data_IF_636646405563
#
_entry.id   IF_636646405563
#
_cell.length_a   1.000
_cell.length_b   1.000
_cell.length_c   1.000
_cell.angle_alpha   90.00
_cell.angle_beta   90.00
_cell.angle_gamma   90.00
#
_symmetry.space_group_name_H-M   'P 1'
#
loop_
_entity.id
_entity.type
_entity.pdbx_description
1 polymer ?
#
# COMPACT_ATOMS: atom_id res chain seq x y z
N UNK A 1 2.42 6.30 41.76
CA UNK A 1 2.86 7.73 41.88
C UNK A 1 4.41 8.16 41.80
N UNK A 2 4.82 7.02 42.79
CA UNK A 2 6.84 7.16 42.97
C UNK A 2 7.53 6.58 42.03
N UNK A 3 6.94 5.73 41.40
CA UNK A 3 8.12 5.97 40.09
C UNK A 3 7.78 6.98 39.01
N UNK A 4 6.59 7.17 38.81
CA UNK A 4 6.23 8.84 37.57
C UNK A 4 7.27 9.99 38.42
N UNK A 5 6.97 10.39 39.34
CA UNK A 5 8.08 11.25 40.27
C UNK A 5 9.99 10.95 39.55
N UNK A 6 10.20 9.82 39.95
CA UNK A 6 11.71 9.79 39.58
C UNK A 6 11.81 9.61 38.01
N UNK A 7 10.88 9.26 37.18
CA UNK A 7 11.17 9.06 35.33
C UNK A 7 10.70 10.33 35.19
N UNK A 8 9.91 11.36 35.47
CA UNK A 8 10.14 12.53 35.31
C UNK A 8 11.39 13.74 35.67
N UNK A 9 11.93 13.55 36.85
CA UNK A 9 13.35 14.10 37.24
C UNK A 9 14.60 13.61 36.48
N UNK A 10 14.57 12.17 35.94
CA UNK A 10 15.56 11.33 34.94
C UNK A 10 15.29 11.21 34.08
N UNK A 11 14.43 12.10 33.32
CA UNK A 11 13.58 11.85 31.35
C UNK A 11 13.27 10.54 31.15
N UNK A 12 13.44 9.48 32.14
CA UNK A 12 13.27 8.12 31.28
C UNK A 12 11.80 7.89 31.22
N UNK A 13 10.71 9.15 31.84
CA UNK A 13 9.32 8.89 31.80
C UNK A 13 9.25 9.16 30.34
N UNK A 14 9.59 9.84 29.57
CA UNK A 14 9.39 10.59 28.16
C UNK A 14 10.10 9.05 27.00
N UNK A 15 10.53 8.16 27.63
CA UNK A 15 11.10 7.61 26.29
C UNK A 15 9.46 6.39 26.17
N UNK A 16 9.33 5.85 24.82
CA UNK A 16 8.06 5.37 24.77
C UNK A 16 8.85 3.85 24.07
N UNK A 17 8.07 2.55 24.64
CA UNK A 17 7.92 2.02 24.06
C UNK A 17 6.96 1.04 23.21
N UNK A 18 7.21 0.31 22.31
CA UNK A 18 6.29 -0.17 21.07
C UNK A 18 5.12 -0.91 21.87
N UNK A 19 4.15 -0.71 21.41
CA UNK A 19 3.10 -1.36 22.09
C UNK A 19 2.57 -3.04 20.76
N UNK A 20 2.72 -3.62 21.66
CA UNK A 20 2.09 -4.89 20.80
C UNK A 20 0.33 -5.42 20.85
N UNK A 21 0.17 -4.92 21.85
CA UNK A 21 -1.16 -5.11 22.20
C UNK A 21 -1.92 -3.73 22.40
N UNK A 22 -2.62 -3.52 21.01
CA UNK A 22 -3.30 -2.14 20.89
C UNK A 22 -4.64 -2.15 22.30
N UNK A 23 -5.19 -3.56 22.68
CA UNK A 23 -6.24 -2.91 23.61
C UNK A 23 -5.52 -2.17 25.12
N UNK A 24 -4.52 -1.97 24.87
CA UNK A 24 -4.00 -1.44 26.16
C UNK A 24 -3.79 0.57 26.14
N UNK A 25 -3.85 0.37 24.65
CA UNK A 25 -3.64 1.72 23.72
C UNK A 25 -5.01 3.18 24.33
N UNK A 26 -4.67 3.98 24.75
CA UNK A 26 -5.69 4.87 25.26
C UNK A 26 -6.56 5.59 23.68
N UNK A 27 -5.78 5.53 23.28
CA UNK A 27 -6.37 5.94 21.81
C UNK A 27 -7.26 5.33 20.98
N UNK A 28 -7.53 4.09 21.28
CA UNK A 28 -9.08 3.20 21.85
C UNK A 28 -10.18 3.61 21.44
N UNK A 29 -10.17 4.45 22.62
CA UNK A 29 -11.73 5.08 22.75
C UNK A 29 -12.03 6.46 21.85
N UNK A 30 -10.64 6.76 20.97
CA UNK A 30 -11.67 7.46 20.43
C UNK A 30 -11.06 7.04 18.56
N UNK A 31 -11.21 6.34 18.21
CA UNK A 31 -11.11 5.69 17.07
C UNK A 31 -12.72 6.06 16.59
N UNK A 32 -12.90 6.56 15.42
CA UNK A 32 -13.99 6.49 14.17
C UNK A 32 -14.28 5.57 13.81
N UNK A 33 -15.85 5.05 13.32
CA UNK A 33 -15.70 3.67 12.53
C UNK A 33 -15.08 3.63 11.48
N UNK A 34 -14.63 2.27 11.22
CA UNK A 34 -13.57 1.86 9.83
C UNK A 34 -12.24 2.52 10.32
N UNK A 35 -11.72 3.04 11.54
CA UNK A 35 -10.31 3.25 11.66
C UNK A 35 -9.80 2.22 12.54
N UNK A 36 -8.95 2.00 12.44
CA UNK A 36 -7.94 0.50 13.17
C UNK A 36 -6.58 1.20 13.13
N UNK A 37 -6.09 0.78 14.59
CA UNK A 37 -4.37 1.17 14.98
C UNK A 37 -3.75 0.31 14.27
N UNK A 38 -2.49 0.93 13.22
CA UNK A 38 -1.65 0.49 12.53
C UNK A 38 -0.22 -0.22 13.43
N UNK A 39 0.42 1.23 14.18
CA UNK A 39 1.21 1.02 15.13
C UNK A 39 1.00 1.85 16.24
N UNK A 40 1.49 1.59 17.54
CA UNK A 40 1.69 2.71 18.77
C UNK A 40 2.65 2.80 19.55
N UNK A 41 3.44 3.85 20.15
CA UNK A 41 4.44 4.14 21.11
C UNK A 41 3.29 4.68 22.41
N UNK A 42 4.30 4.19 23.68
CA UNK A 42 3.46 4.72 24.58
C UNK A 42 4.94 5.21 25.95
N UNK A 43 4.95 5.93 26.26
CA UNK A 43 5.58 6.07 27.55
C UNK A 43 4.80 6.47 28.65
N UNK A 44 5.12 6.83 29.91
CA UNK A 44 4.30 7.00 31.38
C UNK A 44 3.68 8.27 30.85
N UNK A 45 4.10 9.12 29.68
CA UNK A 45 3.97 10.34 29.68
C UNK A 45 2.89 10.98 28.30
N UNK A 46 3.57 10.39 27.55
CA UNK A 46 3.02 10.05 26.09
C UNK A 46 2.17 8.70 25.72
N UNK A 47 1.45 8.84 24.51
CA UNK A 47 0.95 7.94 23.44
C UNK A 47 1.04 8.37 22.19
N UNK A 48 1.88 8.33 21.24
CA UNK A 48 1.94 8.37 19.99
C UNK A 48 1.28 6.89 19.27
N UNK A 49 0.12 7.34 18.41
CA UNK A 49 -0.96 5.76 17.78
C UNK A 49 -1.06 6.32 16.86
N UNK A 50 -0.46 5.79 15.68
CA UNK A 50 -0.68 5.96 14.21
C UNK A 50 -2.13 5.25 13.54
N UNK A 51 -2.91 5.73 13.41
CA UNK A 51 -4.38 4.66 12.69
C UNK A 51 -4.14 4.89 11.47
N UNK A 52 -4.70 3.81 10.12
CA UNK A 52 -4.99 4.55 8.85
C UNK A 52 -5.47 5.55 8.17
N UNK A 53 -6.38 6.79 9.22
CA UNK A 53 -6.72 8.10 9.33
C UNK A 53 -5.93 9.22 9.65
N UNK A 54 -5.22 8.74 10.96
CA UNK A 54 -4.87 9.92 11.34
C UNK A 54 -3.98 9.44 12.58
N UNK A 55 -2.78 10.66 12.75
CA UNK A 55 -1.99 10.63 13.83
C UNK A 55 -2.92 11.17 15.21
N UNK A 56 -2.69 10.22 16.33
CA UNK A 56 -3.20 10.51 17.66
C UNK A 56 -1.91 10.82 18.75
N UNK A 57 -2.03 12.15 18.63
CA UNK A 57 -1.16 12.49 20.56
C UNK A 57 -1.52 12.75 21.57
N UNK A 58 -1.51 11.78 22.50
CA UNK A 58 -2.21 11.59 24.12
C UNK A 58 -1.14 12.34 25.04
N UNK A 59 -1.35 13.20 25.47
CA UNK A 59 0.28 13.79 26.55
C UNK A 59 -0.20 14.28 27.37
N UNK A 60 0.47 13.97 28.65
CA UNK A 60 -0.13 14.52 30.31
C UNK A 60 0.68 15.66 29.81
N UNK A 61 0.53 16.37 31.32
CA UNK A 61 1.73 17.73 31.52
C UNK A 61 2.87 16.89 32.13
N UNK A 62 2.55 15.60 33.13
CA UNK A 62 3.78 15.27 34.01
C UNK A 62 3.82 13.30 33.75
N UNK A 63 4.05 12.76 34.05
CA UNK A 63 4.27 11.24 34.36
C UNK A 63 2.82 10.64 35.06
N UNK A 64 2.84 11.32 36.39
CA UNK A 64 2.03 11.33 37.37
C UNK A 64 0.25 11.89 37.06
N UNK A 65 0.30 12.73 36.56
CA UNK A 65 -1.44 12.92 36.03
C UNK A 65 -1.57 11.94 35.04
N UNK A 66 -3.17 12.15 35.50
CA UNK A 66 -3.84 11.19 34.77
C UNK A 66 -4.85 11.92 33.63
N UNK A 67 -4.67 13.26 33.72
CA UNK A 67 -5.23 13.82 33.02
C UNK A 67 -4.88 14.13 32.16
N UNK A 68 -5.06 13.89 30.29
CA UNK A 68 -4.46 13.44 29.12
C UNK A 68 -4.73 14.88 28.11
N UNK A 69 -4.26 15.06 27.59
CA UNK A 69 -4.56 16.23 26.12
C UNK A 69 -4.48 15.38 24.97
N UNK A 70 -5.97 14.70 24.23
CA UNK A 70 -6.31 13.84 23.14
C UNK A 70 -6.06 15.22 21.70
N UNK A 71 -4.72 15.42 20.93
CA UNK A 71 -4.70 15.59 19.70
C UNK A 71 -4.67 14.61 18.54
N UNK A 72 -5.85 15.06 17.50
CA UNK A 72 -6.02 14.15 16.22
C UNK A 72 -5.42 15.25 15.49
N UNK A 73 -4.21 14.22 14.44
CA UNK A 73 -3.98 14.77 12.85
C UNK A 73 -4.44 13.84 11.87
N UNK A 74 -5.70 14.46 11.24
CA UNK A 74 -6.16 13.69 10.62
C UNK A 74 -5.64 13.82 9.18
N UNK A 75 -4.59 12.72 8.53
CA UNK A 75 -3.79 12.56 7.19
C UNK A 75 -4.16 12.88 6.05
N UNK A 76 -5.88 13.49 5.80
CA UNK A 76 -6.48 13.86 4.76
C UNK A 76 -6.22 15.02 4.61
N UNK A 77 -5.86 16.47 5.41
CA UNK A 77 -5.66 17.25 5.70
C UNK A 77 -4.26 18.36 6.52
N UNK A 78 -3.42 17.12 6.97
CA UNK A 78 -1.99 17.00 7.95
C UNK A 78 -0.99 16.42 6.80
N UNK A 79 0.04 17.35 6.26
CA UNK A 79 0.57 16.52 5.09
C UNK A 79 1.83 16.30 6.23
N UNK A 80 2.45 15.02 6.45
CA UNK A 80 3.45 14.75 6.95
C UNK A 80 4.53 15.04 5.96
N UNK A 81 5.91 15.63 6.49
CA UNK A 81 6.95 16.11 5.91
C UNK A 81 8.25 16.01 6.84
N UNK A 82 9.54 16.32 6.10
CA UNK A 82 10.84 16.19 7.15
C UNK A 82 10.97 14.67 7.90
N UNK A 83 10.71 13.86 7.35
CA UNK A 83 10.74 12.61 8.67
C UNK A 83 11.97 12.21 8.61
N UNK A 84 12.87 11.98 9.52
CA UNK A 84 14.15 11.80 10.11
C UNK A 84 13.86 10.41 11.09
N UNK A 85 15.26 9.70 11.23
CA UNK A 85 15.25 8.60 12.06
C UNK A 85 16.96 9.40 12.83
N UNK A 86 16.88 8.98 14.17
CA UNK A 86 18.34 9.05 14.76
C UNK A 86 18.44 7.91 15.27
N UNK A 87 19.58 6.96 15.09
CA UNK A 87 19.75 5.57 15.73
C UNK A 87 20.47 5.98 17.13
N UNK A 88 20.28 4.84 17.94
CA UNK A 88 20.65 4.96 19.44
C UNK A 88 22.79 4.80 19.08
N UNK A 89 23.28 5.63 19.83
CA UNK A 89 24.60 5.37 20.42
C UNK A 89 25.16 4.56 20.95
N UNK A 90 26.18 3.97 21.37
CA UNK A 90 26.69 2.87 22.49
C UNK A 90 26.24 3.40 23.94
N UNK A 91 26.03 4.31 24.62
CA UNK A 91 25.78 4.76 25.68
C UNK A 91 23.94 5.31 25.45
N UNK A 92 23.41 6.19 24.77
CA UNK A 92 22.20 5.90 24.56
C UNK A 92 21.42 5.23 24.97
N UNK A 93 19.92 5.24 25.25
CA UNK A 93 19.35 4.50 25.61
C UNK A 93 18.49 4.69 24.69
N UNK A 94 17.74 5.23 23.88
CA UNK A 94 16.70 5.55 22.84
C UNK A 94 17.40 5.97 21.74
N UNK A 95 16.49 5.76 20.55
CA UNK A 95 16.16 6.11 19.35
C UNK A 95 15.60 7.05 19.12
N UNK A 96 15.34 8.01 17.87
CA UNK A 96 14.59 9.14 17.88
C UNK A 96 13.73 9.21 16.43
N UNK A 97 12.62 9.42 16.37
CA UNK A 97 11.80 9.65 14.72
C UNK A 97 11.24 11.37 15.04
N UNK A 98 11.70 12.10 14.17
CA UNK A 98 11.46 13.17 14.10
C UNK A 98 10.85 13.31 12.66
N UNK A 99 9.68 13.83 12.63
CA UNK A 99 8.99 14.47 11.47
C UNK A 99 7.98 15.85 11.38
N UNK A 100 7.61 16.42 10.61
CA UNK A 100 6.34 17.42 10.55
C UNK A 100 5.15 16.74 10.36
N UNK A 101 3.36 16.92 10.94
CA UNK A 101 2.97 16.93 10.45
C UNK A 101 1.80 18.42 10.84
N UNK A 102 1.53 18.81 9.44
CA UNK A 102 0.63 20.13 9.16
C UNK A 102 1.68 21.55 9.90
N UNK A 103 1.27 22.07 10.41
CA UNK A 103 2.30 23.03 11.29
C UNK A 103 3.02 22.32 12.34
N UNK A 104 2.86 21.29 13.00
CA UNK A 104 3.73 20.76 14.32
C UNK A 104 4.35 20.32 13.72
N UNK A 105 5.39 20.34 14.80
CA UNK A 105 6.83 19.10 14.84
C UNK A 105 6.94 18.27 15.91
N UNK A 106 6.84 17.09 15.85
CA UNK A 106 6.79 15.99 16.29
C UNK A 106 8.42 14.88 16.41
N UNK A 107 8.65 14.78 17.99
CA UNK A 107 10.03 14.20 18.33
C UNK A 107 9.77 12.99 19.03
N UNK A 108 9.70 12.11 18.81
CA UNK A 108 9.23 10.76 19.67
C UNK A 108 10.51 9.70 20.13
N UNK A 109 10.91 9.69 20.89
CA UNK A 109 11.71 8.90 21.75
C UNK A 109 11.40 7.20 22.11
N UNK A 110 12.37 6.57 21.58
CA UNK A 110 11.86 4.97 21.74
C UNK A 110 13.15 4.09 22.21
N UNK A 111 12.99 3.43 22.90
CA UNK A 111 13.61 2.93 23.76
C UNK A 111 14.56 1.71 22.60
N UNK A 112 15.55 1.72 22.46
CA UNK A 112 16.77 1.35 21.99
C UNK A 112 16.81 -0.61 21.67
N UNK A 113 15.84 -0.96 22.72
CA UNK A 113 15.65 -2.21 22.57
C UNK A 113 14.87 -2.32 21.09
N UNK A 114 13.75 -1.64 20.92
CA UNK A 114 12.69 -1.54 19.86
C UNK A 114 13.61 -1.12 18.20
N UNK A 115 14.32 -0.59 18.13
CA UNK A 115 14.93 0.42 17.42
C UNK A 115 14.83 -0.44 16.27
N UNK A 116 14.65 -1.41 15.55
CA UNK A 116 14.32 -2.19 14.90
C UNK A 116 12.96 -1.80 14.61
N UNK A 117 12.02 -2.12 14.99
CA UNK A 117 10.51 -1.75 15.00
C UNK A 117 10.67 -0.04 14.77
N UNK A 118 11.31 0.65 15.21
CA UNK A 118 11.03 2.53 15.00
C UNK A 118 11.60 2.70 13.59
N UNK A 119 12.57 1.69 13.18
CA UNK A 119 13.33 1.77 11.45
C UNK A 119 12.06 1.37 10.20
N UNK A 120 11.29 0.72 10.68
CA UNK A 120 10.13 0.17 9.91
C UNK A 120 9.24 1.54 10.08
N UNK A 121 9.26 2.42 10.87
CA UNK A 121 7.55 3.28 11.19
C UNK A 121 7.99 4.43 10.80
N UNK A 122 9.70 4.41 10.61
CA UNK A 122 10.30 5.51 9.93
C UNK A 122 10.07 5.50 8.33
N UNK A 123 10.39 3.96 8.07
CA UNK A 123 9.75 3.45 6.24
C UNK A 123 8.23 4.03 5.99
N UNK A 124 7.23 3.66 7.19
CA UNK A 124 6.09 3.92 6.95
C UNK A 124 6.04 5.53 7.08
N UNK A 125 6.20 6.38 7.76
CA UNK A 125 5.93 7.74 7.73
C UNK A 125 6.73 7.89 6.59
N UNK A 126 7.76 8.01 6.08
CA UNK A 126 8.77 8.31 4.88
C UNK A 126 7.82 8.27 3.36
N UNK A 127 7.18 6.59 3.71
CA UNK A 127 6.34 6.36 2.57
C UNK A 127 4.54 6.98 2.25
N UNK A 128 4.42 7.04 3.36
CA UNK A 128 3.05 8.40 3.78
C UNK A 128 3.63 9.51 3.35
N UNK A 129 4.07 9.97 3.71
CA UNK A 129 4.55 11.61 3.02
C UNK A 129 4.79 11.35 1.75
N UNK A 130 5.31 10.90 1.10
CA UNK A 130 6.04 10.82 -0.51
C UNK A 130 4.23 10.73 -0.96
N UNK A 131 3.10 9.40 -0.55
CA UNK A 131 1.90 9.55 -1.05
C UNK A 131 1.06 11.17 -0.87
N UNK A 132 1.48 11.45 -0.26
CA UNK A 132 0.26 12.37 0.45
C UNK A 132 0.74 13.77 -0.70
N UNK A 133 2.10 13.79 -0.92
CA UNK A 133 3.01 14.99 -1.45
C UNK A 133 2.87 14.84 -3.26
N UNK A 134 2.22 13.57 -3.70
CA UNK A 134 2.36 13.18 -5.13
C UNK A 134 0.76 13.25 -5.23
N UNK A 135 -0.26 12.77 -4.15
CA UNK A 135 -1.66 13.42 -3.86
C UNK A 135 -1.93 15.27 -4.46
N UNK A 136 -0.94 15.50 -3.24
CA UNK A 136 -1.30 17.30 -3.39
C UNK A 136 -0.87 17.40 -4.52
N UNK A 137 0.42 17.11 -5.33
CA UNK A 137 0.39 17.92 -6.80
C UNK A 137 -0.18 17.27 -7.47
N UNK A 138 -1.15 16.20 -7.89
CA UNK A 138 -2.33 15.63 -8.71
C UNK A 138 -3.25 16.52 -8.02
N UNK A 139 -3.31 17.14 -7.05
CA UNK A 139 -4.69 17.84 -6.72
C UNK A 139 -4.54 19.18 -7.02
N UNK A 140 -3.29 19.99 -7.67
CA UNK A 140 -2.85 21.09 -7.71
C UNK A 140 -2.76 21.32 -9.11
N UNK A 141 -2.11 19.95 -9.70
CA UNK A 141 -2.53 19.83 -11.42
C UNK A 141 -3.75 20.28 -11.90
N UNK A 142 -4.65 19.08 -11.19
CA UNK A 142 -6.13 19.27 -11.87
C UNK A 142 -6.82 20.22 -11.46
N UNK A 143 -6.65 21.12 -10.23
CA UNK A 143 -7.13 22.45 -10.43
C UNK A 143 -6.47 23.99 -11.37
N UNK A 144 -5.09 23.18 -11.67
CA UNK A 144 -4.42 24.26 -12.66
C UNK A 144 -4.84 23.97 -14.23
N UNK A 145 -5.29 22.97 -14.27
CA UNK A 145 -5.98 21.96 -15.73
C UNK A 145 -7.23 22.58 -15.82
N UNK A 146 -8.14 22.44 -14.76
CA UNK A 146 -9.35 23.18 -14.79
C UNK A 146 -9.25 24.56 -15.19
N UNK A 147 -8.88 25.72 -14.49
CA UNK A 147 -8.68 26.50 -15.25
C UNK A 147 -8.32 27.14 -15.99
N UNK A 148 -7.42 26.67 -16.83
CA UNK A 148 -6.89 26.84 -18.17
C UNK A 148 -7.93 26.20 -19.07
N UNK A 149 -8.37 25.27 -18.97
CA UNK A 149 -9.65 24.97 -19.76
C UNK A 149 -10.57 25.49 -19.81
N UNK A 150 -10.94 26.16 -18.56
CA UNK A 150 -12.26 26.87 -18.43
C UNK A 150 -11.68 28.95 -19.11
N UNK A 151 -10.72 28.94 -19.19
CA UNK A 151 -10.06 30.21 -20.11
C UNK A 151 -9.19 29.88 -21.02
N UNK A 152 -9.47 28.63 -22.24
CA UNK A 152 -9.21 28.18 -22.98
C UNK A 152 -10.71 28.45 -23.86
N UNK A 153 -11.95 27.76 -23.21
CA UNK A 153 -13.53 27.36 -23.22
C UNK A 153 -13.83 29.05 -23.59
N UNK A 154 -13.65 29.72 -22.50
CA UNK A 154 -13.77 31.19 -23.18
C UNK A 154 -13.61 32.24 -23.99
N UNK A 155 -12.46 31.68 -24.96
CA UNK A 155 -11.54 32.39 -26.08
C UNK A 155 -12.21 31.88 -27.31
N UNK A 156 -12.81 30.73 -27.00
CA UNK A 156 -13.22 29.63 -28.20
C UNK A 156 -15.10 29.82 -28.11
N UNK A 157 -15.47 30.08 -27.98
CA UNK A 157 -16.88 29.68 -27.52
C UNK A 157 -17.73 30.93 -27.36
N UNK A 158 -18.75 31.71 -28.15
CA UNK A 158 -19.49 32.62 -28.25
C UNK A 158 -20.72 31.98 -27.59
N UNK A 159 -21.07 30.89 -28.17
CA UNK A 159 -22.28 30.42 -28.24
C UNK A 159 -22.22 29.29 -26.71
N UNK A 160 -23.32 30.50 -25.98
CA UNK A 160 -23.69 29.98 -24.08
C UNK A 160 -24.70 28.42 -24.02
N UNK A 161 -23.67 27.32 -24.69
CA UNK A 161 -24.05 26.18 -24.30
C UNK A 161 -24.38 26.39 -23.31
N UNK A 162 -25.60 25.08 -22.64
CA UNK A 162 -26.15 25.72 -21.29
C UNK A 162 -24.72 25.12 -20.08
N UNK A 163 -24.87 26.31 -19.33
CA UNK A 163 -23.79 26.70 -18.25
C UNK A 163 -24.04 25.40 -17.05
N UNK A 164 -25.28 25.77 -16.95
CA UNK A 164 -25.88 24.47 -16.20
C UNK A 164 -25.26 23.01 -16.40
N UNK A 165 -24.63 22.50 -17.40
CA UNK A 165 -24.16 21.09 -18.24
C UNK A 165 -22.92 21.12 -17.72
N UNK A 166 -22.00 22.12 -18.22
CA UNK A 166 -20.57 22.09 -17.91
C UNK A 166 -20.34 22.15 -16.69
N UNK A 167 -21.28 23.00 -15.23
CA UNK A 167 -21.07 23.81 -14.00
C UNK A 167 -21.47 21.49 -13.52
N UNK A 168 -22.13 21.22 -14.00
CA UNK A 168 -22.35 19.34 -13.26
C UNK A 168 -21.29 18.99 -13.17
N UNK A 169 -20.68 19.03 -14.76
CA UNK A 169 -19.84 17.82 -15.35
C UNK A 169 -18.71 17.98 -14.34
N UNK A 170 -18.28 19.65 -14.64
CA UNK A 170 -17.29 19.92 -13.63
C UNK A 170 -16.93 20.04 -12.38
N UNK A 171 -17.87 19.73 -11.59
CA UNK A 171 -18.29 19.82 -10.08
C UNK A 171 -17.82 18.41 -10.02
N UNK A 172 -19.03 17.29 -10.75
CA UNK A 172 -18.63 15.96 -10.74
C UNK A 172 -17.12 15.88 -10.97
N UNK A 173 -16.24 16.40 -11.74
CA UNK A 173 -14.81 16.07 -11.98
C UNK A 173 -14.08 16.38 -10.97
N UNK A 174 -14.15 17.73 -10.65
CA UNK A 174 -13.34 18.35 -9.41
C UNK A 174 -13.92 17.48 -8.04
N UNK A 175 -15.01 16.84 -8.12
CA UNK A 175 -15.51 15.90 -6.83
C UNK A 175 -14.53 14.60 -6.61
N UNK A 176 -14.60 13.89 -7.77
CA UNK A 176 -13.82 12.59 -7.93
C UNK A 176 -12.41 13.11 -7.80
N UNK A 177 -11.68 14.06 -8.35
CA UNK A 177 -10.24 14.21 -8.15
C UNK A 177 -9.98 14.54 -6.52
N UNK A 178 -10.94 15.47 -6.08
CA UNK A 178 -10.61 15.72 -4.63
C UNK A 178 -10.43 14.11 -3.79
N UNK A 179 -11.65 13.35 -4.12
CA UNK A 179 -12.00 11.90 -3.34
C UNK A 179 -10.45 11.16 -3.82
N UNK A 180 -9.94 10.93 -4.75
CA UNK A 180 -9.02 10.46 -5.44
C UNK A 180 -7.36 10.99 -4.62
N UNK A 181 -7.40 12.10 -4.46
CA UNK A 181 -5.94 13.03 -4.05
C UNK A 181 -6.00 12.74 -2.26
N UNK A 182 -7.42 12.99 -1.79
CA UNK A 182 -7.84 13.36 -0.08
C UNK A 182 -8.15 11.68 0.38
N UNK A 183 -7.55 10.90 0.19
CA UNK A 183 -7.93 9.71 0.80
C UNK A 183 -8.47 9.91 2.29
N UNK A 184 -9.76 9.19 2.76
CA UNK A 184 -9.78 8.96 4.36
C UNK A 184 -8.76 8.46 4.83
N UNK A 185 -8.57 7.10 4.33
CA UNK A 185 -7.67 6.27 4.46
C UNK A 185 -6.82 5.73 3.61
N UNK A 186 -5.72 5.51 4.46
CA UNK A 186 -4.60 5.39 3.72
C UNK A 186 -3.85 3.87 3.90
N UNK A 187 -4.90 3.00 4.24
CA UNK A 187 -4.38 1.95 4.17
C UNK A 187 -4.83 0.80 2.85
N UNK A 188 -6.02 1.31 1.92
CA UNK A 188 -5.97 1.08 0.78
C UNK A 188 -5.03 1.39 -0.30
N UNK A 189 -4.30 2.11 -0.27
CA UNK A 189 -3.07 3.00 -0.96
C UNK A 189 -1.73 2.51 -1.19
N UNK A 190 -1.54 1.18 -0.94
CA UNK A 190 -0.11 1.01 -0.72
C UNK A 190 0.30 0.52 0.59
N UNK A 191 -0.12 1.37 1.65
CA UNK A 191 0.26 1.45 3.19
C UNK A 191 -0.52 -0.13 4.11
N UNK A 192 -1.07 -0.47 3.44
CA UNK A 192 -1.88 -2.01 3.89
C UNK A 192 -0.57 -3.17 3.84
N UNK A 193 0.35 -2.97 3.24
CA UNK A 193 1.81 -3.90 3.12
C UNK A 193 2.51 -3.68 4.78
N UNK A 194 2.22 -2.32 5.42
CA UNK A 194 2.82 -2.10 6.13
C UNK A 194 2.51 -2.14 7.77
N UNK A 195 1.45 -2.82 7.79
CA UNK A 195 0.59 -3.89 8.87
C UNK A 195 0.70 -5.47 8.88
N UNK A 196 2.32 -5.81 8.06
CA UNK A 196 2.87 -7.60 8.39
C UNK A 196 3.99 -7.44 8.43
N UNK A 197 4.60 -8.61 8.89
CA UNK A 197 6.00 -8.23 9.64
C UNK A 197 6.76 -8.42 8.49
N UNK A 198 8.35 -7.55 8.48
CA UNK A 198 8.72 -6.84 7.26
C UNK A 198 9.34 -7.86 6.50
N UNK A 199 9.11 -9.55 6.70
CA UNK A 199 9.54 -10.40 5.78
C UNK A 199 8.19 -10.30 4.67
N UNK A 200 7.26 -10.03 4.89
CA UNK A 200 6.43 -10.06 4.40
C UNK A 200 5.97 -8.43 3.18
N UNK A 201 6.41 -7.69 4.17
CA UNK A 201 6.16 -6.24 3.32
C UNK A 201 7.52 -6.20 2.28
N UNK A 202 8.62 -6.77 2.16
CA UNK A 202 9.66 -6.58 0.77
C UNK A 202 8.95 -7.67 0.03
N UNK A 203 8.31 -8.76 -0.21
CA UNK A 203 7.61 -9.49 -0.87
C UNK A 203 6.84 -8.61 -1.90
N UNK A 204 6.12 -8.24 -0.96
CA UNK A 204 4.82 -7.22 -2.04
C UNK A 204 5.16 -6.11 -2.02
N UNK A 205 6.16 -5.32 -2.22
CA UNK A 205 6.95 -4.39 -2.87
C UNK A 205 7.99 -4.87 -3.90
N UNK A 206 8.33 -5.49 -3.92
CA UNK A 206 8.54 -5.94 -4.86
C UNK A 206 7.93 -6.48 -6.32
N UNK A 207 6.62 -6.49 -5.71
CA UNK A 207 4.84 -7.08 -6.68
C UNK A 207 4.97 -5.48 -7.15
N UNK A 208 5.26 -4.42 -6.39
CA UNK A 208 4.64 -3.14 -7.01
C UNK A 208 5.38 -2.48 -8.38
N UNK A 209 6.13 -2.65 -8.94
CA UNK A 209 6.68 -2.55 -10.14
C UNK A 209 5.78 -2.50 -10.91
N UNK A 210 4.92 -3.52 -10.72
CA UNK A 210 3.85 -4.33 -11.59
C UNK A 210 2.37 -4.19 -11.57
N UNK A 211 2.01 -3.80 -10.56
CA UNK A 211 0.75 -3.60 -10.20
C UNK A 211 -0.41 -2.25 -10.46
N UNK A 212 -0.45 -2.28 -11.82
CA UNK A 212 -1.55 -2.03 -12.19
C UNK A 212 -2.77 -2.81 -12.53
N UNK A 213 -2.50 -4.17 -12.04
CA UNK A 213 -3.54 -5.31 -12.08
C UNK A 213 -4.02 -5.23 -10.62
N UNK A 214 -5.82 -5.41 -11.10
CA UNK A 214 -6.08 -5.87 -9.72
C UNK A 214 -5.43 -7.76 -9.36
N UNK A 215 -5.33 -7.58 -8.41
CA UNK A 215 -4.94 -9.11 -7.66
C UNK A 215 -6.16 -9.76 -6.89
N UNK A 216 -5.87 -11.00 -6.99
CA UNK A 216 -7.15 -11.57 -6.98
C UNK A 216 -7.64 -11.84 -5.74
N UNK A 217 -8.95 -11.81 -5.02
CA UNK A 217 -9.77 -12.70 -3.94
C UNK A 217 -11.21 -13.15 -4.65
N UNK A 218 -11.48 -12.47 -6.09
CA UNK A 218 -12.80 -13.20 -6.65
C UNK A 218 -12.31 -14.18 -7.78
N UNK A 219 -12.57 -15.35 -7.65
CA UNK A 219 -12.17 -16.23 -8.61
C UNK A 219 -12.55 -15.48 -9.97
N UNK A 220 -11.73 -15.29 -11.04
CA UNK A 220 -11.57 -14.95 -12.07
C UNK A 220 -12.55 -15.54 -13.10
N UNK A 221 -13.40 -15.17 -14.02
CA UNK A 221 -14.53 -15.47 -14.79
C UNK A 221 -13.90 -15.55 -15.61
N UNK A 222 -13.64 -16.69 -16.40
CA UNK A 222 -13.11 -17.48 -17.72
C UNK A 222 -14.25 -17.28 -18.65
N UNK A 223 -14.11 -16.34 -20.03
CA UNK A 223 -14.57 -17.15 -21.46
C UNK A 223 -13.52 -17.33 -22.23
N UNK A 224 -14.66 -18.47 -23.01
CA UNK A 224 -13.86 -18.92 -23.96
C UNK A 224 -14.16 -18.92 -25.47
N UNK A 225 -13.13 -17.52 -26.23
CA UNK A 225 -13.93 -17.47 -27.70
C UNK A 225 -13.10 -18.26 -28.46
N UNK A 226 -13.99 -18.55 -28.92
CA UNK A 226 -13.58 -19.23 -30.17
C UNK A 226 -13.66 -18.77 -32.05
N UNK A 227 -13.64 -19.46 -32.99
CA UNK A 227 -13.31 -18.93 -34.53
C UNK A 227 -12.72 -18.13 -34.44
N UNK A 228 -11.59 -17.65 -33.74
CA UNK A 228 -10.33 -16.27 -34.04
C UNK A 228 -9.49 -16.94 -35.50
N UNK A 229 -9.30 -15.90 -36.10
CA UNK A 229 -8.24 -16.66 -37.30
C UNK A 229 -7.19 -16.08 -36.33
N UNK A 230 -6.00 -16.76 -37.12
CA UNK A 230 -4.31 -17.01 -37.24
C UNK A 230 -3.82 -15.51 -37.10
N UNK A 231 -4.52 -14.37 -37.19
CA UNK A 231 -3.84 -13.00 -37.02
C UNK A 231 -4.33 -12.14 -35.97
N UNK A 232 -5.11 -13.07 -35.06
CA UNK A 232 -6.07 -12.16 -34.00
C UNK A 232 -5.26 -12.85 -33.16
N UNK A 233 -4.14 -11.55 -31.99
CA UNK A 233 -3.27 -12.13 -31.46
C UNK A 233 -3.55 -11.27 -29.52
N UNK A 234 -3.13 -11.93 -28.48
CA UNK A 234 -3.41 -11.29 -27.52
C UNK A 234 -4.12 -9.98 -26.50
N UNK A 235 -3.13 -9.29 -27.71
CA UNK A 235 -3.51 -7.77 -27.14
C UNK A 235 -4.33 -7.40 -28.31
N UNK A 236 -5.27 -7.30 -29.36
CA UNK A 236 -6.27 -7.26 -30.17
C UNK A 236 -7.21 -8.18 -29.07
N UNK A 237 -7.27 -8.97 -28.30
CA UNK A 237 -7.99 -9.46 -27.53
C UNK A 237 -8.57 -8.40 -26.51
N UNK A 238 -7.16 -8.55 -26.24
CA UNK A 238 -7.08 -7.33 -25.01
C UNK A 238 -7.81 -5.77 -24.82
N UNK A 239 -7.52 -5.63 -26.24
CA UNK A 239 -7.87 -4.12 -26.48
C UNK A 239 -9.50 -4.30 -26.69
N UNK A 240 -9.96 -5.14 -27.74
CA UNK A 240 -11.32 -5.12 -27.68
C UNK A 240 -12.28 -5.82 -26.20
N UNK A 241 -11.89 -6.49 -26.01
CA UNK A 241 -12.69 -7.09 -24.64
C UNK A 241 -12.55 -6.00 -23.68
N UNK A 242 -11.34 -5.22 -23.87
CA UNK A 242 -11.35 -4.47 -22.47
C UNK A 242 -12.26 -3.19 -22.34
N UNK A 243 -12.83 -2.63 -23.03
CA UNK A 243 -13.83 -2.00 -23.52
C UNK A 243 -14.78 -2.55 -22.53
N UNK A 244 -15.65 -3.66 -22.21
CA UNK A 244 -16.72 -4.71 -21.69
C UNK A 244 -16.12 -4.26 -20.47
N UNK A 245 -14.68 -4.25 -19.84
CA UNK A 245 -14.01 -4.72 -18.43
C UNK A 245 -12.79 -4.93 -17.76
N UNK A 246 -12.04 -5.10 -17.20
CA UNK A 246 -11.05 -5.49 -16.53
C UNK A 246 -10.33 -6.86 -17.04
N UNK A 247 -9.46 -7.06 -17.98
CA UNK A 247 -9.06 -8.29 -18.52
C UNK A 247 -8.00 -8.54 -17.45
N UNK A 248 -7.82 -10.09 -17.12
CA UNK A 248 -6.86 -9.86 -15.85
C UNK A 248 -5.66 -11.02 -16.69
N UNK A 249 -6.10 -11.85 -17.70
CA UNK A 249 -5.40 -12.69 -18.49
C UNK A 249 -6.07 -12.87 -19.86
N UNK A 250 -5.48 -13.42 -20.91
CA UNK A 250 -5.35 -13.73 -21.85
C UNK A 250 -4.74 -15.01 -22.40
N UNK A 251 -5.03 -16.11 -22.57
CA UNK A 251 -4.64 -17.39 -23.33
C UNK A 251 -4.99 -17.57 -24.78
N UNK A 252 -4.21 -17.48 -25.44
CA UNK A 252 -4.26 -17.95 -26.77
C UNK A 252 -3.95 -19.47 -27.03
N UNK A 253 -5.15 -20.06 -27.50
CA UNK A 253 -4.88 -22.45 -28.02
C UNK A 253 -4.98 -21.68 -29.57
N UNK A 254 -3.93 -22.22 -30.13
CA UNK A 254 -3.88 -21.91 -31.79
C UNK A 254 -3.90 -23.72 -31.63
N UNK A 255 -4.88 -24.95 -31.96
CA UNK A 255 -4.72 -26.09 -32.47
C UNK A 255 -4.40 -25.88 -33.86
N UNK A 256 -4.37 -27.32 -34.56
CA UNK A 256 -3.92 -27.31 -35.75
C UNK A 256 -5.16 -26.61 -37.03
N UNK A 257 -5.86 -26.30 -36.42
CA UNK A 257 -7.39 -25.83 -37.30
C UNK A 257 -7.53 -23.84 -36.67
N UNK A 258 -8.62 -23.76 -36.27
CA UNK A 258 -9.38 -21.88 -35.88
C UNK A 258 -8.44 -21.98 -34.66
N UNK A 259 -8.07 -20.62 -34.42
CA UNK A 259 -7.55 -20.24 -33.13
C UNK A 259 -8.61 -20.05 -32.00
N UNK A 260 -8.62 -20.40 -30.59
CA UNK A 260 -9.54 -20.07 -29.72
C UNK A 260 -8.86 -19.43 -28.97
N UNK A 261 -9.51 -18.61 -28.14
CA UNK A 261 -8.63 -17.92 -26.86
C UNK A 261 -9.66 -18.12 -25.42
N UNK A 262 -8.92 -18.07 -24.38
CA UNK A 262 -9.82 -18.02 -23.04
C UNK A 262 -9.40 -16.35 -22.12
N UNK A 263 -10.16 -16.33 -22.25
CA UNK A 263 -10.58 -14.22 -21.48
C UNK A 263 -10.92 -14.66 -20.33
N UNK A 264 -10.07 -14.00 -19.02
CA UNK A 264 -10.47 -13.60 -17.89
C UNK A 264 -10.67 -12.68 -17.96
N UNK A 265 -11.69 -12.53 -17.25
CA UNK A 265 -12.44 -11.02 -16.16
C UNK A 265 -12.71 -10.78 -14.68
N UNK A 266 -11.99 -9.66 -14.67
CA UNK A 266 -12.05 -9.28 -13.01
C UNK A 266 -13.17 -9.56 -12.59
N UNK A 267 -14.69 -9.59 -12.95
CA UNK A 267 -15.71 -9.09 -12.66
C UNK A 267 -16.60 -10.29 -13.16
N UNK A 268 -17.54 -11.04 -12.87
CA UNK A 268 -18.78 -12.12 -13.50
C UNK A 268 -19.74 -11.07 -14.45
N UNK A 269 -20.32 -9.68 -13.94
CA UNK A 269 -20.76 -8.94 -14.73
C UNK A 269 -20.36 -8.38 -16.17
N UNK A 270 -19.31 -8.00 -16.02
CA UNK A 270 -18.05 -7.76 -17.20
C UNK A 270 -18.27 -9.16 -18.11
N UNK A 271 -17.83 -9.87 -17.53
CA UNK A 271 -17.94 -10.90 -18.72
C UNK A 271 -19.50 -11.76 -19.10
N UNK A 272 -20.52 -11.39 -18.52
CA UNK A 272 -21.37 -11.36 -19.41
C UNK A 272 -22.17 -10.53 -19.94
N UNK A 273 -21.81 -9.41 -19.76
CA UNK A 273 -22.00 -8.03 -20.88
C UNK A 273 -20.69 -8.47 -21.99
N UNK A 274 -19.54 -9.02 -21.66
CA UNK A 274 -18.45 -8.73 -23.11
C UNK A 274 -19.49 -10.07 -23.88
N UNK A 275 -20.04 -10.92 -23.14
CA UNK A 275 -20.52 -12.47 -23.99
C UNK A 275 -21.74 -11.40 -24.57
N UNK A 276 -22.48 -11.27 -24.24
CA UNK A 276 -23.80 -10.42 -24.55
C UNK A 276 -23.77 -9.57 -26.15
N UNK A 277 -22.33 -9.24 -25.88
CA UNK A 277 -22.17 -7.83 -27.31
C UNK A 277 -21.45 -8.89 -28.21
N UNK A 278 -20.42 -9.62 -27.54
CA UNK A 278 -19.43 -10.42 -28.47
C UNK A 278 -19.51 -11.57 -28.83
N UNK A 279 -20.71 -12.37 -28.54
CA UNK A 279 -21.44 -13.54 -28.96
C UNK A 279 -22.10 -13.09 -30.54
N UNK A 280 -21.64 -13.96 -31.22
CA UNK A 280 -22.32 -13.63 -32.41
C UNK A 280 -21.10 -12.16 -33.34
N UNK A 281 -20.58 -11.72 -32.92
CA UNK A 281 -19.81 -10.68 -33.75
C UNK A 281 -18.94 -10.82 -34.49
N UNK A 282 -18.55 -10.12 -35.02
CA UNK A 282 -17.49 -10.39 -36.26
C UNK A 282 -16.06 -10.06 -36.12
N UNK A 283 -15.02 -10.10 -35.84
CA UNK A 283 -13.85 -9.89 -35.87
C UNK A 283 -13.04 -10.86 -37.15
N UNK A 284 -12.28 -9.79 -37.95
CA UNK A 284 -11.22 -10.39 -38.95
C UNK A 284 -12.00 -11.23 -39.67
N UNK A 285 -12.79 -10.79 -40.18
CA UNK A 285 -13.97 -11.73 -41.29
C UNK A 285 -14.32 -12.86 -40.51
N UNK A 286 -14.28 -13.20 -39.59
CA UNK A 286 -14.91 -14.49 -38.61
C UNK A 286 -16.20 -13.83 -37.68
N UNK A 287 -16.84 -14.76 -37.87
CA UNK A 287 -18.37 -14.63 -36.39
C UNK A 287 -18.02 -15.24 -35.49
N UNK A 288 -17.33 -14.66 -34.77
CA UNK A 288 -16.90 -15.01 -32.89
C UNK A 288 -18.02 -16.09 -32.06
N UNK A 289 -17.32 -16.98 -31.60
CA UNK A 289 -18.19 -17.73 -30.35
C UNK A 289 -17.80 -17.28 -28.95
N UNK A 290 -18.90 -16.56 -28.18
CA UNK A 290 -17.89 -16.72 -26.98
C UNK A 290 -18.59 -17.42 -26.19
N UNK A 291 -18.45 -18.27 -25.01
CA UNK A 291 -18.95 -19.37 -24.52
C UNK A 291 -18.68 -19.29 -22.94
N UNK A 292 -19.26 -19.36 -22.01
CA UNK A 292 -18.47 -19.29 -20.58
C UNK A 292 -18.08 -20.35 -20.31
N UNK A 293 -16.79 -20.64 -19.65
CA UNK A 293 -15.48 -21.18 -19.85
C UNK A 293 -15.72 -21.89 -18.37
N UNK A 294 -16.29 -23.15 -17.98
CA UNK A 294 -16.63 -24.13 -16.50
C UNK A 294 -15.26 -23.55 -15.97
N UNK A 295 -14.70 -23.54 -14.79
CA UNK A 295 -13.64 -23.51 -14.25
C UNK A 295 -13.41 -24.92 -14.26
N UNK A 296 -12.10 -25.68 -14.58
CA UNK A 296 -11.32 -26.24 -14.32
C UNK A 296 -10.84 -26.46 -13.79
N UNK A 297 -12.25 -27.34 -12.09
CA UNK A 297 -11.78 -27.59 -10.74
C UNK A 297 -10.43 -28.43 -10.54
N UNK A 298 -9.61 -27.87 -10.56
CA UNK A 298 -8.32 -29.03 -10.19
C UNK A 298 -8.80 -29.21 -8.35
N UNK A 299 -8.95 -30.91 -8.93
CA UNK A 299 -9.51 -31.87 -8.15
C UNK A 299 -8.04 -32.10 -7.67
N UNK A 300 -8.10 -31.37 -6.28
CA UNK A 300 -6.64 -31.79 -5.44
C UNK A 300 -7.49 -33.42 -4.85
N UNK A 301 -6.23 -34.05 -5.38
CA UNK A 301 -6.23 -35.29 -4.90
C UNK A 301 -6.19 -36.16 -3.18
N UNK A 302 -7.70 -36.42 -3.32
CA UNK A 302 -7.85 -37.14 -2.01
C UNK A 302 -7.24 -38.39 -2.26
N UNK A 303 -6.41 -39.15 -1.75
CA UNK A 303 -6.38 -40.41 -0.89
C UNK A 303 -7.49 -41.30 -0.78
N UNK A 304 -8.30 -41.91 -1.49
CA UNK A 304 -10.04 -42.67 -0.93
C UNK A 304 -9.12 -43.31 0.00
N UNK A 305 -9.86 -43.82 1.07
CA UNK A 305 -10.53 -45.48 1.50
C UNK A 305 -10.74 -45.30 3.11
N UNK A 306 -12.47 -44.91 2.86
CA UNK A 306 -12.50 -45.94 4.20
C UNK A 306 -14.04 -46.02 3.71
N UNK A 307 -14.60 -47.10 2.68
CA UNK A 307 -15.43 -47.92 2.96
C UNK A 307 -15.76 -48.77 4.24
N UNK A 308 -16.97 -47.77 4.82
CA UNK A 308 -17.62 -48.94 6.12
C UNK A 308 -18.35 -49.63 5.62
N UNK A 309 -18.81 -50.98 5.12
CA UNK A 309 -19.47 -51.76 4.76
C UNK A 309 -19.60 -52.56 6.10
N UNK A 310 -20.59 -52.44 6.71
CA UNK A 310 -21.35 -53.52 7.66
C UNK A 310 -21.92 -54.50 7.21
N UNK A 311 -21.64 -55.49 7.37
CA UNK A 311 -21.88 -57.04 7.58
C UNK A 311 -21.45 -58.21 8.85
N UNK A 312 -22.14 -59.08 9.48
CA UNK A 312 -22.33 -59.46 10.38
C UNK A 312 -21.13 -60.49 10.23
N UNK A 313 -20.37 -61.22 11.16
CA UNK A 313 -20.76 -62.85 11.98
C UNK A 313 -18.84 -63.59 12.06
N UNK A 314 -18.86 -63.06 13.53
CA UNK A 314 -18.12 -64.62 13.83
C UNK A 314 -16.61 -64.80 14.10
N UNK A 315 -16.42 -64.55 14.97
CA UNK A 315 -15.34 -65.76 15.98
C UNK A 315 -13.93 -65.73 15.92
N UNK A 316 -13.11 -65.99 16.42
CA UNK A 316 -11.58 -66.29 16.68
C UNK A 316 -10.72 -65.68 16.22
N UNK A 317 -9.51 -65.37 16.94
CA UNK A 317 -8.62 -65.65 18.29
C UNK A 317 -7.21 -65.25 17.96
N UNK A 318 -6.64 -64.91 18.75
CA UNK A 318 -5.10 -65.17 19.08
C UNK A 318 -4.26 -63.97 18.65
N UNK A 319 -3.15 -64.00 19.76
CA UNK A 319 -1.89 -63.41 19.17
C UNK A 319 -1.38 -62.20 18.40
N UNK A 320 -0.33 -61.27 19.67
CA UNK A 320 0.61 -61.03 20.05
C UNK A 320 1.86 -60.52 19.34
N UNK A 321 2.68 -59.40 19.73
CA UNK A 321 4.37 -59.12 19.46
C UNK A 321 4.65 -58.48 18.32
N UNK A 322 5.52 -57.69 19.32
CA UNK A 322 6.74 -56.91 19.05
C UNK A 322 7.05 -55.62 18.20
N UNK A 323 7.63 -54.74 18.73
CA UNK A 323 8.92 -54.16 18.30
C UNK A 323 10.06 -54.47 17.66
N UNK A 324 11.07 -54.13 17.23
CA UNK A 324 11.73 -52.62 17.48
C UNK A 324 12.67 -52.06 16.90
N UNK A 325 12.84 -51.18 17.50
CA UNK A 325 14.11 -49.99 17.43
C UNK A 325 15.29 -50.11 16.93
N UNK A 326 15.63 -49.35 15.87
CA UNK A 326 17.45 -48.78 16.03
C UNK A 326 17.38 -48.20 14.72
N UNK A 327 18.32 -46.87 14.49
CA UNK A 327 19.27 -45.88 16.07
C UNK A 327 20.33 -45.26 14.53
N UNK A 328 20.75 -43.99 15.30
CA UNK A 328 22.35 -43.09 15.16
C UNK A 328 22.34 -43.21 13.09
N UNK A 329 23.43 -42.13 12.70
CA UNK A 329 24.41 -41.49 13.36
C UNK A 329 24.80 -40.10 12.73
N UNK A 330 24.91 -39.25 12.88
CA UNK A 330 26.35 -38.72 11.68
C UNK A 330 27.21 -38.50 11.87
N UNK A 331 28.17 -38.10 11.73
CA UNK A 331 29.31 -36.51 11.33
C UNK A 331 29.88 -35.83 10.46
N UNK A 332 30.32 -34.84 11.00
CA UNK A 332 31.14 -33.38 10.07
C UNK A 332 32.02 -33.72 9.47
N UNK A 333 32.69 -32.72 8.62
CA UNK A 333 34.10 -32.18 8.38
C UNK A 333 34.21 -31.13 7.42
N UNK A 334 35.21 -30.52 8.01
CA UNK A 334 35.47 -28.87 7.84
C UNK A 334 36.37 -28.72 6.14
N UNK A 335 36.41 -27.63 6.32
CA UNK A 335 38.09 -26.92 5.71
C UNK A 335 38.24 -26.75 4.12
N UNK A 336 38.58 -25.57 3.66
CA UNK A 336 39.12 -24.17 3.97
C UNK A 336 39.44 -23.10 2.47
N UNK A 337 39.21 -22.03 2.97
CA UNK A 337 40.44 -20.78 2.55
C UNK A 337 40.44 -20.53 0.97
N UNK A 338 40.08 -18.68 0.48
CA UNK A 338 41.23 -18.05 0.57
C UNK A 338 40.58 -16.81 -0.26
N UNK A 339 40.30 -15.66 0.15
CA UNK A 339 41.45 -14.65 0.21
C UNK A 339 41.78 -13.97 -1.36
N UNK A 340 41.73 -12.54 -1.41
CA UNK A 340 42.47 -11.63 -1.99
C UNK A 340 41.72 -9.92 -1.87
N UNK A 341 42.39 -9.10 -1.28
CA UNK A 341 42.54 -7.79 -0.74
C UNK A 341 43.81 -6.89 -1.68
N UNK A 342 42.94 -5.85 -2.24
CA UNK A 342 44.39 -4.83 -2.89
C UNK A 342 43.26 -3.88 -2.38
N UNK A 343 44.47 -2.84 -1.66
CA UNK A 343 44.40 -1.39 -1.66
C UNK A 343 44.73 -0.54 -2.30
N UNK A 344 44.62 0.79 -2.56
CA UNK A 344 44.91 1.59 -1.81
C UNK A 344 44.38 3.16 -2.38
N UNK A 345 44.07 4.19 -1.40
CA UNK A 345 44.49 5.81 -1.73
C UNK A 345 43.74 6.52 -2.83
N UNK A 346 42.88 7.48 -2.84
CA UNK A 346 43.48 8.91 -3.22
C UNK A 346 42.36 9.79 -2.82
N UNK A 347 42.30 11.22 -2.08
CA UNK A 347 41.54 12.63 -2.02
C UNK A 347 42.32 13.38 -3.06
N UNK A 348 41.54 14.25 -3.59
CA UNK A 348 41.63 15.72 -3.22
C UNK A 348 41.00 16.40 -2.87
N UNK A 349 40.72 17.46 -1.95
CA UNK A 349 39.77 18.86 -1.39
C UNK A 349 40.13 19.92 -2.46
N UNK A 350 39.79 20.34 -2.76
CA UNK A 350 39.70 21.93 -2.75
C UNK A 350 38.03 22.75 -2.70
N UNK A 351 38.02 24.13 -2.56
CA UNK A 351 37.23 24.77 -2.02
C UNK A 351 36.25 25.86 -3.08
N UNK A 352 35.76 26.40 -2.28
CA UNK A 352 33.78 26.65 -2.88
C UNK A 352 33.94 27.72 -3.25
N UNK A 353 32.74 27.87 -3.80
CA UNK A 353 32.25 29.02 -4.97
C UNK A 353 31.05 29.91 -4.46
N UNK A 354 31.30 31.19 -4.34
CA UNK A 354 30.35 32.31 -3.76
C UNK A 354 30.14 33.28 -4.84
N UNK A 355 28.65 34.07 -4.49
CA UNK A 355 28.01 34.92 -5.08
C UNK A 355 27.41 34.32 -6.70
N UNK A 356 26.44 35.11 -7.10
CA UNK A 356 26.16 36.47 -7.30
C UNK A 356 24.17 36.45 -7.07
N UNK A 357 23.51 37.81 -5.70
CA UNK A 357 22.50 38.19 -6.52
C UNK A 357 22.31 39.18 -7.01
N UNK A 358 21.01 38.85 -7.81
CA UNK A 358 20.98 40.28 -8.91
C UNK A 358 19.57 40.68 -7.95
N UNK A 359 20.28 42.42 -7.30
CA UNK A 359 18.98 42.75 -7.05
C UNK A 359 18.24 43.35 -8.22
N UNK A 360 17.33 43.62 -8.44
CA UNK A 360 16.53 44.58 -9.58
C UNK A 360 15.43 45.89 -8.98
N UNK A 361 16.71 46.76 -9.25
CA UNK A 361 15.78 48.16 -8.38
C UNK A 361 14.63 48.23 -9.45
N UNK A 362 13.63 49.18 -9.17
CA UNK A 362 12.47 49.60 -9.51
C UNK A 362 12.19 50.79 -8.83
N UNK A 363 12.44 52.38 -9.52
CA UNK A 363 12.18 53.22 -8.62
C UNK A 363 11.24 53.77 -8.73
N UNK A 364 10.41 54.47 -7.73
CA UNK A 364 9.34 55.11 -7.29
C UNK A 364 8.75 56.04 -8.44
N UNK A 365 8.03 56.18 -9.85
CA UNK A 365 7.96 57.38 -9.61
C UNK A 365 6.55 58.44 -8.66
N UNK A 366 7.09 59.58 -8.52
CA UNK A 366 6.05 59.89 -8.06
C UNK A 366 5.62 61.67 -8.63
N UNK A 367 4.44 61.76 -8.87
CA UNK A 367 4.10 63.04 -9.15
C UNK A 367 2.88 63.25 -10.53
N UNK A 368 2.04 64.10 -10.64
CA UNK A 368 1.12 64.45 -9.66
C UNK A 368 0.42 65.41 -10.41
N UNK A 369 -1.16 66.05 -9.87
CA UNK A 369 -2.16 66.71 -10.38
C UNK A 369 -2.65 66.79 -12.09
N UNK A 370 -3.85 66.25 -12.37
CA UNK A 370 -5.12 67.17 -12.14
C UNK A 370 -6.34 66.66 -11.95
#
# INVERSE_FOLDING_TARGET
MLKGLAGDLSGAGDVCHVMRDFSQCLAMQYLLPGESIMFSMQSTKEEFTFTNHALFKIAGSNSTTTRKLTERFDYRNETITSVKFETAGLVDRDCEIKFKIGGKSISIDIAKAEQADAQDFYKVLEMLSRRQIENNRAWDHGCLALKYSSEALYLTENSGQTLTRQTDETSTWIGELYKRTHPLCYHGHGIAALSLPFSVAIATLSQWRSDDSPKPQAKAVTLRVENLTRNVNADHLREIFGKFGIVVRVEMAVPRGKASAVVAFATQKDADSAKDHMHDGWLDGNKLRVLPDAPKIALAAIPSTCAVTVSRGTTESIAVSRSPTLAESIPTSTQSQSQQKLQQKSKPQQKPYARTQSKCQQKPQSGTQL
#
